data_IF_181974489134
#
_entry.id   IF_181974489134
#
_cell.length_a   1.000
_cell.length_b   1.000
_cell.length_c   1.000
_cell.angle_alpha   90.00
_cell.angle_beta   90.00
_cell.angle_gamma   90.00
#
_symmetry.space_group_name_H-M   'P 1'
#
loop_
_entity.id
_entity.type
_entity.pdbx_description
1 polymer ?
#
# COMPACT_ATOMS: atom_id res chain seq x y z
N UNK A 1 -24.70 6.79 21.28
CA UNK A 1 -23.20 5.28 20.85
C UNK A 1 -22.06 6.70 20.34
N UNK A 2 -21.02 6.21 21.00
CA UNK A 2 -19.55 6.74 20.75
C UNK A 2 -19.22 6.38 19.12
N UNK A 3 -19.68 7.43 18.54
CA UNK A 3 -19.05 6.85 17.19
C UNK A 3 -17.68 7.47 17.30
N UNK A 4 -16.43 6.47 16.28
CA UNK A 4 -14.94 6.53 16.33
C UNK A 4 -14.73 7.39 14.91
N UNK A 5 -13.82 7.91 15.16
CA UNK A 5 -12.88 8.62 13.68
C UNK A 5 -12.34 7.43 12.52
N UNK A 6 -12.28 7.39 12.12
CA UNK A 6 -11.24 6.34 11.36
C UNK A 6 -10.61 6.79 10.14
N UNK A 7 -9.08 7.03 10.00
CA UNK A 7 -8.45 7.75 9.18
C UNK A 7 -7.49 6.38 7.93
N UNK A 8 -7.92 7.02 6.46
CA UNK A 8 -7.80 6.93 5.48
C UNK A 8 -6.98 7.14 4.39
N UNK A 9 -5.84 6.40 4.55
CA UNK A 9 -5.10 7.25 3.33
C UNK A 9 -4.49 6.25 1.95
N UNK A 10 -5.70 5.13 1.88
CA UNK A 10 -5.23 4.06 0.94
C UNK A 10 -6.61 4.03 0.27
N UNK A 11 -7.34 2.57 -0.06
CA UNK A 11 -8.64 2.64 -0.88
C UNK A 11 -9.93 2.59 -0.34
N UNK A 12 -9.58 2.97 0.74
CA UNK A 12 -10.88 3.25 1.72
C UNK A 12 -10.82 4.96 1.82
N UNK A 13 -10.24 5.45 1.21
CA UNK A 13 -10.73 7.31 0.73
C UNK A 13 -11.84 7.36 -0.32
N UNK A 14 -11.86 6.11 -0.97
CA UNK A 14 -13.01 6.02 -1.98
C UNK A 14 -14.31 6.04 -1.17
N UNK A 15 -15.36 7.01 -1.61
CA UNK A 15 -16.72 6.67 -1.02
C UNK A 15 -17.14 5.17 -1.50
N UNK A 16 -17.43 5.10 -2.71
CA UNK A 16 -18.04 4.02 -3.16
C UNK A 16 -17.32 2.86 -2.75
N UNK A 17 -16.51 2.60 -2.65
CA UNK A 17 -15.61 1.44 -1.83
C UNK A 17 -16.06 1.26 -0.03
N UNK A 18 -15.94 2.48 0.52
CA UNK A 18 -16.36 2.59 1.87
C UNK A 18 -17.60 2.20 2.26
N UNK A 19 -18.92 2.84 1.57
CA UNK A 19 -20.13 2.49 1.53
C UNK A 19 -20.31 0.83 1.23
N UNK A 20 -19.54 0.10 0.42
CA UNK A 20 -19.78 -1.30 0.80
C UNK A 20 -19.46 -1.80 1.87
N UNK A 21 -18.10 -1.71 1.92
CA UNK A 21 -17.39 -2.10 3.46
C UNK A 21 -17.87 -0.99 4.73
N UNK A 22 -18.51 -0.40 5.20
CA UNK A 22 -19.00 0.43 6.18
C UNK A 22 -20.49 1.28 5.59
N UNK A 23 -21.70 0.65 5.73
CA UNK A 23 -23.03 1.26 5.07
C UNK A 23 -23.05 2.36 6.77
N UNK A 24 -22.40 2.46 7.83
CA UNK A 24 -22.80 3.49 8.42
C UNK A 24 -21.00 4.77 8.50
N UNK A 25 -20.50 4.47 8.15
CA UNK A 25 -19.58 5.49 7.51
C UNK A 25 -20.16 6.69 7.03
N UNK A 26 -19.59 7.88 7.66
CA UNK A 26 -20.33 9.43 7.09
C UNK A 26 -18.41 10.12 7.46
N UNK A 27 -18.58 10.49 5.50
CA UNK A 27 -17.74 11.28 5.48
C UNK A 27 -17.45 12.67 6.00
N UNK A 28 -16.36 12.74 6.79
CA UNK A 28 -16.61 13.68 7.62
C UNK A 28 -15.29 14.94 7.21
N UNK A 29 -13.98 14.78 6.87
CA UNK A 29 -13.41 15.70 6.45
C UNK A 29 -12.11 14.97 5.77
N UNK A 30 -11.11 16.08 5.41
CA UNK A 30 -9.93 15.69 5.08
C UNK A 30 -8.70 16.25 5.79
N UNK A 31 -7.32 15.93 5.90
CA UNK A 31 -6.30 16.19 6.59
C UNK A 31 -5.03 15.49 6.41
N UNK A 32 -3.79 15.59 7.18
CA UNK A 32 -2.92 14.88 6.91
C UNK A 32 -1.79 14.12 8.59
N UNK A 33 -1.58 13.68 8.10
CA UNK A 33 -0.69 12.13 9.46
C UNK A 33 0.74 13.37 8.94
N UNK A 34 1.64 14.09 10.03
CA UNK A 34 3.09 14.42 9.81
C UNK A 34 3.60 13.66 10.39
N UNK A 35 4.98 13.16 10.12
CA UNK A 35 6.17 12.15 10.51
C UNK A 35 5.98 11.20 10.08
N UNK A 36 4.85 10.93 8.79
CA UNK A 36 5.03 9.71 7.96
C UNK A 36 5.08 9.86 6.60
N UNK A 37 5.45 8.43 5.96
CA UNK A 37 5.20 8.42 4.13
C UNK A 37 4.47 7.80 4.09
N UNK A 38 3.83 7.66 2.65
CA UNK A 38 3.16 5.88 1.88
C UNK A 38 4.00 5.80 1.51
N UNK A 39 3.48 4.28 1.75
CA UNK A 39 5.01 3.20 1.19
C UNK A 39 3.45 2.02 0.50
N UNK A 40 4.04 1.38 -0.24
CA UNK A 40 3.64 -0.22 -1.10
C UNK A 40 4.32 -1.62 -0.44
N UNK A 41 3.04 -2.55 0.06
CA UNK A 41 3.87 -3.77 0.89
C UNK A 41 2.92 -4.78 0.12
N UNK A 42 3.38 -5.97 0.23
CA UNK A 42 3.07 -7.47 0.14
C UNK A 42 2.12 -7.66 1.06
N UNK A 43 1.28 -8.10 0.45
CA UNK A 43 0.06 -9.01 1.17
C UNK A 43 -0.02 -10.58 0.28
N UNK A 44 -0.83 -11.65 0.75
CA UNK A 44 -0.77 -12.41 0.96
C UNK A 44 -1.91 -12.36 -1.02
N UNK A 45 -2.32 -10.66 -1.38
CA UNK A 45 -3.48 -10.94 -2.35
C UNK A 45 -2.67 -10.27 -3.00
N UNK A 46 -1.94 -9.37 -3.32
CA UNK A 46 -1.42 -8.46 -4.27
C UNK A 46 -0.41 -7.49 -3.19
N UNK A 47 -0.12 -6.11 -3.64
CA UNK A 47 0.44 -5.56 -2.50
C UNK A 47 -0.19 -4.09 -2.33
N UNK A 48 -0.58 -3.92 -1.27
CA UNK A 48 -1.03 -2.59 -0.68
C UNK A 48 -0.37 -1.45 -0.20
N UNK A 49 -1.42 -0.41 0.03
CA UNK A 49 -0.70 0.71 0.95
C UNK A 49 -0.62 0.43 2.14
N UNK A 50 0.31 1.33 2.63
CA UNK A 50 0.59 1.45 4.45
C UNK A 50 1.50 3.01 4.56
N UNK A 51 2.11 3.29 5.81
CA UNK A 51 2.56 3.98 6.49
C UNK A 51 3.21 3.83 6.99
N UNK A 52 4.67 4.46 6.96
CA UNK A 52 5.95 4.37 7.63
C UNK A 52 6.55 5.86 8.07
N UNK A 53 7.19 5.38 9.26
CA UNK A 53 7.48 6.74 10.40
C UNK A 53 8.58 7.54 8.94
N UNK A 54 8.52 8.89 8.91
CA UNK A 54 9.75 9.79 8.17
C UNK A 54 9.16 11.23 8.74
N UNK A 55 10.24 11.84 9.45
CA UNK A 55 9.68 12.58 10.18
C UNK A 55 9.63 13.98 9.18
N UNK A 56 10.14 14.00 8.63
CA UNK A 56 9.94 15.31 7.09
C UNK A 56 9.08 14.84 6.29
N UNK A 57 8.43 14.38 6.48
CA UNK A 57 7.27 13.71 5.68
C UNK A 57 5.62 14.13 6.47
N UNK A 58 4.71 13.74 5.39
CA UNK A 58 3.17 13.35 5.79
C UNK A 58 2.43 13.10 4.95
N UNK A 59 1.32 12.18 5.16
CA UNK A 59 0.34 11.32 4.36
C UNK A 59 -1.16 12.11 4.42
N UNK A 60 -1.33 12.60 3.03
CA UNK A 60 -2.63 13.03 2.79
C UNK A 60 -4.03 11.77 3.12
N UNK A 61 -4.74 12.39 3.86
CA UNK A 61 -5.98 11.35 4.50
C UNK A 61 -7.29 12.30 4.13
N UNK A 62 -8.20 10.97 4.62
CA UNK A 62 -9.61 11.32 4.27
C UNK A 62 -10.00 10.47 5.88
N UNK A 63 -11.01 11.45 6.80
CA UNK A 63 -11.53 10.87 7.83
C UNK A 63 -13.20 10.47 7.92
N UNK A 64 -13.38 9.53 8.74
CA UNK A 64 -14.69 8.88 8.51
C UNK A 64 -15.00 8.58 10.15
N UNK A 65 -16.36 9.11 10.13
CA UNK A 65 -17.03 8.76 11.46
C UNK A 65 -17.63 7.89 11.10
N UNK A 66 -17.45 6.74 12.07
CA UNK A 66 -17.46 5.00 11.85
C UNK A 66 -18.22 4.42 12.66
N UNK A 67 -19.41 3.02 12.84
CA UNK A 67 -19.95 2.54 13.99
C UNK A 67 -19.04 1.53 14.29
N UNK A 68 -19.41 0.85 15.73
CA UNK A 68 -18.72 -0.29 16.18
C UNK A 68 -19.01 -1.45 15.10
N UNK A 69 -19.79 -1.73 14.06
CA UNK A 69 -20.28 -2.91 13.47
C UNK A 69 -19.43 -1.92 12.02
N UNK A 70 -19.08 -1.20 11.89
CA UNK A 70 -18.10 -0.59 10.64
C UNK A 70 -16.83 -1.15 11.13
N UNK A 71 -16.75 -1.28 12.25
CA UNK A 71 -15.12 -0.80 12.88
C UNK A 71 -15.05 -2.46 12.90
N UNK A 72 -15.59 -3.28 12.80
CA UNK A 72 -15.85 -4.87 13.00
C UNK A 72 -15.60 -5.21 11.28
N UNK A 73 -16.14 -4.52 10.36
CA UNK A 73 -16.20 -5.10 9.29
C UNK A 73 -14.60 -4.57 8.95
N UNK A 74 -14.02 -3.41 8.86
CA UNK A 74 -12.65 -3.12 8.62
C UNK A 74 -11.89 -4.02 9.10
N UNK A 75 -11.79 -4.33 10.56
CA UNK A 75 -10.97 -5.49 11.17
C UNK A 75 -10.64 -6.83 10.47
N UNK A 76 -11.90 -7.16 10.35
CA UNK A 76 -11.97 -8.25 8.99
C UNK A 76 -11.66 -8.21 7.78
N UNK A 77 -11.88 -6.80 7.24
CA UNK A 77 -11.34 -6.34 5.77
C UNK A 77 -10.00 -6.27 5.95
N UNK A 78 -9.41 -5.36 6.69
CA UNK A 78 -7.78 -5.53 6.79
C UNK A 78 -7.02 -6.56 7.55
N UNK A 79 -7.57 -7.46 7.83
CA UNK A 79 -7.32 -8.72 7.90
C UNK A 79 -6.75 -8.78 9.56
N UNK A 80 -6.94 -7.90 10.75
CA UNK A 80 -6.32 -7.29 11.76
C UNK A 80 -6.93 -8.40 12.65
N UNK A 81 -5.41 -8.98 13.93
CA UNK A 81 -4.23 -7.67 13.44
C UNK A 81 -2.79 -8.65 12.73
N UNK A 82 -3.26 -9.37 11.85
CA UNK A 82 -2.50 -10.24 11.11
C UNK A 82 -1.30 -9.88 9.88
N UNK A 83 -2.48 -8.64 9.26
CA UNK A 83 -1.97 -8.18 8.20
C UNK A 83 -1.64 -6.57 8.30
N UNK A 84 -2.65 -5.97 8.85
CA UNK A 84 -2.73 -4.59 9.64
C UNK A 84 -2.71 -4.40 11.10
N UNK A 85 -1.69 -3.83 11.76
CA UNK A 85 -2.56 -3.26 13.09
C UNK A 85 -2.75 -1.98 13.28
N UNK A 86 -3.81 -2.03 14.81
CA UNK A 86 -4.50 -0.87 14.86
C UNK A 86 -3.80 0.25 15.42
N UNK A 87 -4.04 1.53 14.81
CA UNK A 87 -3.00 2.86 15.98
C UNK A 87 -3.71 4.10 16.23
N UNK A 88 -3.72 4.76 17.26
CA UNK A 88 -4.48 6.17 16.98
C UNK A 88 -3.09 7.00 16.37
N UNK A 89 -4.26 7.78 15.95
CA UNK A 89 -2.52 8.81 15.25
C UNK A 89 -3.24 10.44 15.29
N UNK A 90 -2.18 11.19 15.62
CA UNK A 90 -2.93 12.76 15.22
C UNK A 90 -3.06 13.11 13.47
N UNK A 91 -4.24 13.99 13.05
CA UNK A 91 -4.54 14.46 12.33
C UNK A 91 -4.51 15.73 12.32
N UNK A 92 -3.65 16.74 11.16
CA UNK A 92 -3.84 17.85 11.42
C UNK A 92 -4.72 17.89 10.20
N UNK A 93 -6.12 19.03 10.71
CA UNK A 93 -7.36 19.47 9.82
C UNK A 93 -7.62 20.94 9.96
N UNK A 94 -8.28 21.34 8.78
CA UNK A 94 -8.23 23.27 8.58
C UNK A 94 -8.57 23.62 10.00
N UNK A 95 -9.54 22.79 11.19
CA UNK A 95 -10.15 22.93 11.99
C UNK A 95 -9.38 22.33 13.38
N UNK A 96 -8.39 22.24 13.19
CA UNK A 96 -7.56 21.99 14.32
C UNK A 96 -6.65 20.40 14.57
N UNK A 97 -6.30 19.99 15.55
CA UNK A 97 -5.71 18.35 15.50
C UNK A 97 -7.12 17.62 15.93
N UNK A 98 -7.19 16.20 14.93
CA UNK A 98 -8.06 15.42 15.85
C UNK A 98 -7.44 14.25 16.34
N UNK A 99 -8.02 13.10 16.53
CA UNK A 99 -7.31 11.99 16.57
C UNK A 99 -7.97 10.95 16.32
N UNK A 100 -7.67 9.46 15.48
CA UNK A 100 -8.00 8.90 15.05
C UNK A 100 -7.59 7.14 14.53
N UNK A 101 -8.69 6.26 14.59
CA UNK A 101 -7.87 4.81 14.52
C UNK A 101 -7.49 5.27 12.57
N UNK A 102 -6.37 4.63 13.13
CA UNK A 102 -5.25 4.16 11.30
C UNK A 102 -5.41 2.24 11.65
N UNK A 103 -5.44 1.91 10.33
CA UNK A 103 -4.70 0.61 9.84
C UNK A 103 -3.27 0.81 9.30
N UNK A 104 -2.54 0.07 10.07
CA UNK A 104 -0.89 0.20 9.46
C UNK A 104 -0.32 -1.22 9.08
N UNK A 105 0.38 -1.42 7.97
CA UNK A 105 0.83 -2.80 7.70
C UNK A 105 1.57 -3.40 8.81
N UNK A 106 2.28 -4.32 9.07
CA UNK A 106 3.46 -4.82 10.07
C UNK A 106 4.75 -4.15 9.02
N UNK A 107 5.93 -4.10 9.71
CA UNK A 107 6.52 -3.13 9.21
C UNK A 107 7.60 -4.48 8.51
N UNK A 108 7.61 -5.30 8.82
CA UNK A 108 8.62 -6.78 8.46
C UNK A 108 8.32 -7.05 7.09
N UNK A 109 6.61 -6.74 6.89
CA UNK A 109 6.58 -7.35 5.55
C UNK A 109 7.13 -6.51 3.92
N UNK A 110 7.91 -7.36 3.53
CA UNK A 110 8.36 -7.06 1.96
C UNK A 110 7.48 -6.04 1.15
N UNK A 111 8.41 -5.40 0.46
CA UNK A 111 8.36 -4.11 -0.30
C UNK A 111 7.69 -4.51 -1.66
N UNK A 112 6.64 -4.00 -2.09
CA UNK A 112 6.06 -4.52 -3.96
C UNK A 112 5.42 -3.42 -4.75
N UNK A 113 4.73 -3.74 -5.51
CA UNK A 113 4.40 -2.54 -6.93
C UNK A 113 3.01 -3.51 -6.32
N UNK A 114 2.14 -1.86 -6.20
CA UNK A 114 0.48 -2.53 -6.72
C UNK A 114 0.09 -3.33 -8.16
N UNK A 115 -1.12 -3.36 -8.24
CA UNK A 115 -1.70 -3.57 -9.32
C UNK A 115 -2.08 -2.02 -9.58
N UNK A 116 -2.18 -2.10 -11.07
CA UNK A 116 -2.36 -0.80 -11.77
C UNK A 116 -3.92 -0.45 -11.55
N UNK A 117 -4.93 -1.08 -11.69
CA UNK A 117 -6.14 -0.35 -10.90
C UNK A 117 -6.49 -0.41 -9.53
N UNK A 118 -5.49 -0.35 -9.08
CA UNK A 118 -5.13 -0.42 -7.21
C UNK A 118 -4.47 0.90 -7.05
N UNK A 119 -3.31 1.04 -7.98
CA UNK A 119 -2.91 2.64 -7.48
C UNK A 119 -4.07 3.52 -8.87
N UNK A 120 -4.64 3.10 -9.80
CA UNK A 120 -4.80 4.13 -10.52
C UNK A 120 -6.83 4.64 -9.59
N UNK A 121 -7.17 4.18 -8.92
CA UNK A 121 -8.06 4.02 -7.83
C UNK A 121 -7.38 4.98 -7.05
N UNK A 122 -6.45 4.87 -6.09
CA UNK A 122 -6.05 6.02 -5.50
C UNK A 122 -5.45 7.12 -5.99
N UNK A 123 -5.05 7.03 -7.10
CA UNK A 123 -4.82 8.50 -7.80
C UNK A 123 -6.42 9.42 -8.16
N UNK A 124 -7.18 8.54 -8.30
CA UNK A 124 -8.78 9.20 -8.27
C UNK A 124 -9.17 9.76 -7.28
N UNK A 125 -8.79 9.05 -6.85
CA UNK A 125 -9.26 9.04 -4.99
C UNK A 125 -8.25 10.81 -4.46
N UNK A 126 -7.05 11.00 -4.98
CA UNK A 126 -6.38 11.94 -4.70
C UNK A 126 -6.45 12.78 -5.27
N UNK A 127 -7.47 12.95 -6.78
CA UNK A 127 -7.63 14.02 -7.53
C UNK A 127 -8.65 14.62 -7.42
N UNK A 128 -9.61 13.38 -6.31
CA UNK A 128 -11.06 13.86 -5.87
C UNK A 128 -10.92 14.77 -4.79
N UNK A 129 -10.10 14.28 -3.83
CA UNK A 129 -9.67 15.30 -2.74
C UNK A 129 -8.51 16.72 -2.39
N UNK A 130 -8.07 16.44 -3.87
CA UNK A 130 -7.37 17.63 -4.33
C UNK A 130 -6.16 17.59 -3.80
N UNK A 131 -5.51 15.92 -3.47
CA UNK A 131 -4.32 15.78 -3.02
C UNK A 131 -3.43 15.51 -3.80
N UNK A 132 -1.87 16.45 -3.03
CA UNK A 132 -0.61 16.27 -3.95
C UNK A 132 -0.40 14.79 -4.34
N UNK A 133 -0.31 14.63 -5.81
CA UNK A 133 -0.20 13.08 -6.48
C UNK A 133 1.48 13.14 -6.22
N UNK A 134 2.36 14.09 -5.95
CA UNK A 134 3.60 14.19 -5.98
C UNK A 134 4.07 12.97 -4.55
N UNK A 135 3.06 13.09 -3.88
CA UNK A 135 2.96 12.13 -2.51
C UNK A 135 2.90 10.97 -2.69
N UNK A 136 1.45 10.79 -3.71
CA UNK A 136 1.24 9.11 -4.05
C UNK A 136 2.26 8.60 -4.86
N UNK A 137 3.50 9.33 -6.02
CA UNK A 137 4.15 9.03 -6.49
C UNK A 137 5.68 8.61 -5.62
N UNK A 138 5.63 9.55 -5.12
CA UNK A 138 6.64 9.37 -4.07
C UNK A 138 6.52 7.71 -3.34
N UNK A 139 6.04 7.62 -2.53
CA UNK A 139 5.57 6.75 -2.43
C UNK A 139 6.01 4.96 -2.97
N UNK A 140 5.31 4.98 -4.15
CA UNK A 140 5.43 4.37 -4.85
C UNK A 140 7.21 3.74 -5.45
N UNK A 141 7.57 5.19 -5.35
CA UNK A 141 9.01 5.01 -5.97
C UNK A 141 9.64 4.73 -5.02
N UNK A 142 9.58 5.30 -3.37
CA UNK A 142 10.49 4.75 -2.46
C UNK A 142 10.19 3.58 -2.21
N UNK A 143 9.39 2.37 -2.45
CA UNK A 143 8.65 1.35 -2.57
C UNK A 143 9.42 0.14 -3.12
N UNK A 144 9.35 0.56 -4.52
CA UNK A 144 10.20 0.52 -5.58
C UNK A 144 12.47 0.16 -5.21
N UNK A 145 12.17 1.74 -4.45
CA UNK A 145 14.02 1.73 -4.63
C UNK A 145 14.08 0.92 -3.34
N UNK A 146 13.14 0.54 -2.12
CA UNK A 146 13.81 -0.51 -1.19
C UNK A 146 13.34 -2.03 -1.52
N UNK A 147 12.89 -2.27 -3.06
CA UNK A 147 12.99 -3.78 -3.46
C UNK A 147 14.57 -4.49 -3.76
N UNK A 148 15.33 -3.11 -3.92
CA UNK A 148 16.81 -3.57 -4.20
C UNK A 148 17.04 -4.48 -2.82
N UNK A 149 17.76 -5.63 -3.49
CA UNK A 149 19.00 -6.41 -2.96
C UNK A 149 17.71 -8.02 -2.22
N UNK A 150 16.39 -7.48 -3.11
CA UNK A 150 15.40 -8.57 -2.54
C UNK A 150 15.06 -9.88 -3.06
N UNK A 151 16.03 -11.35 -2.51
CA UNK A 151 16.06 -12.33 -2.96
C UNK A 151 14.77 -13.07 -3.60
N UNK A 152 14.28 -13.61 -4.76
CA UNK A 152 13.33 -13.81 -5.01
C UNK A 152 13.64 -15.35 -5.77
N UNK A 153 12.11 -16.07 -6.33
CA UNK A 153 12.57 -17.79 -6.63
C UNK A 153 11.52 -17.18 -8.06
N UNK A 154 11.57 -17.84 -9.01
CA UNK A 154 11.04 -17.90 -10.18
C UNK A 154 10.10 -18.79 -10.16
N UNK A 155 8.58 -18.55 -10.11
CA UNK A 155 7.53 -19.82 -10.38
C UNK A 155 6.76 -19.60 -11.60
N UNK A 156 6.41 -18.52 -12.49
CA UNK A 156 6.25 -18.71 -14.03
C UNK A 156 7.00 -17.74 -14.81
N UNK A 157 7.42 -17.78 -16.01
CA UNK A 157 7.31 -16.84 -17.03
C UNK A 157 7.33 -17.17 -18.18
N UNK A 158 6.18 -16.44 -18.97
CA UNK A 158 6.00 -17.32 -20.39
C UNK A 158 6.67 -16.28 -21.72
N UNK A 159 8.22 -16.56 -22.00
CA UNK A 159 9.37 -15.94 -22.32
C UNK A 159 10.26 -17.58 -22.77
N UNK A 160 10.32 -17.36 -23.84
CA UNK A 160 11.29 -18.75 -24.61
C UNK A 160 13.06 -18.37 -24.40
N UNK A 161 13.22 -17.34 -23.39
CA UNK A 161 14.09 -16.71 -22.67
C UNK A 161 14.50 -17.37 -20.97
N UNK A 162 13.33 -17.76 -20.70
CA UNK A 162 13.03 -17.51 -18.92
C UNK A 162 14.25 -18.59 -18.78
N UNK A 163 14.76 -18.28 -17.49
CA UNK A 163 15.01 -18.94 -16.57
C UNK A 163 14.21 -20.21 -16.14
N UNK A 164 14.99 -21.43 -15.92
CA UNK A 164 14.33 -22.32 -15.14
C UNK A 164 13.63 -22.21 -13.55
N UNK A 165 12.27 -22.88 -14.10
CA UNK A 165 11.61 -22.54 -12.79
C UNK A 165 12.11 -23.25 -11.79
N UNK A 166 11.91 -22.42 -10.70
CA UNK A 166 12.78 -22.61 -9.16
C UNK A 166 14.40 -21.74 -8.55
N UNK A 167 14.39 -21.35 -10.15
CA UNK A 167 15.62 -20.51 -10.18
C UNK A 167 15.75 -19.67 -9.67
N UNK A 168 16.63 -18.83 -8.23
CA UNK A 168 16.53 -17.34 -7.71
C UNK A 168 17.87 -16.46 -8.10
N UNK A 169 17.03 -15.58 -7.75
CA UNK A 169 17.66 -14.22 -8.07
C UNK A 169 17.51 -13.33 -7.20
N UNK A 170 18.60 -12.10 -7.36
CA UNK A 170 18.54 -10.92 -6.74
C UNK A 170 18.23 -9.86 -7.27
N UNK A 171 16.54 -8.62 -6.91
CA UNK A 171 16.23 -7.71 -7.45
C UNK A 171 17.57 -6.35 -7.25
N UNK A 172 17.95 -6.23 -8.92
CA UNK A 172 19.09 -5.34 -8.75
C UNK A 172 17.94 -4.00 -8.67
N UNK A 173 17.06 -3.26 -9.24
CA UNK A 173 15.97 -2.24 -9.51
C UNK A 173 14.51 -2.34 -10.15
N UNK A 174 14.05 -1.76 -9.58
CA UNK A 174 12.43 -1.80 -10.06
C UNK A 174 12.46 -0.17 -11.35
N UNK A 175 12.21 -0.32 -12.47
CA UNK A 175 12.08 0.76 -13.22
C UNK A 175 10.59 1.75 -13.66
N UNK A 176 10.41 2.66 -14.05
CA UNK A 176 9.75 3.24 -13.93
C UNK A 176 8.18 2.61 -14.71
N UNK A 177 8.20 1.41 -15.68
CA UNK A 177 7.20 0.52 -16.03
C UNK A 177 6.96 -0.04 -14.80
N UNK A 178 7.47 -0.49 -13.98
CA UNK A 178 7.43 -1.94 -12.67
C UNK A 178 8.35 -2.61 -13.31
N UNK A 179 8.57 -3.10 -14.47
CA UNK A 179 9.60 -4.12 -14.50
C UNK A 179 10.49 -4.53 -13.20
N UNK A 180 10.64 -5.69 -12.78
CA UNK A 180 11.44 -5.87 -11.88
C UNK A 180 12.99 -6.73 -12.48
N UNK A 181 13.69 -5.56 -12.43
CA UNK A 181 15.24 -6.28 -13.09
C UNK A 181 16.18 -7.10 -12.27
N UNK A 182 15.97 -8.10 -12.51
CA UNK A 182 17.21 -9.01 -11.49
C UNK A 182 18.07 -9.44 -12.11
N UNK A 183 18.97 -10.21 -10.98
CA UNK A 183 20.02 -10.58 -11.58
C UNK A 183 19.78 -12.11 -11.34
N UNK A 184 19.75 -13.18 -11.87
CA UNK A 184 19.74 -14.00 -11.90
C UNK A 184 20.35 -15.46 -11.72
N UNK A 185 20.96 -16.56 -10.63
CA UNK A 185 21.89 -16.42 -10.07
C UNK A 185 22.30 -18.08 -11.45
N UNK A 186 21.72 -18.36 -12.55
CA UNK A 186 21.91 -18.45 -13.92
C UNK A 186 22.80 -17.62 -14.41
N UNK A 187 23.10 -16.41 -14.15
CA UNK A 187 23.71 -15.39 -15.26
C UNK A 187 21.84 -14.31 -16.23
N UNK A 188 21.45 -14.94 -16.20
CA UNK A 188 20.25 -14.28 -16.97
C UNK A 188 19.65 -12.80 -16.23
N UNK A 189 19.30 -12.17 -16.97
CA UNK A 189 19.28 -10.41 -16.64
C UNK A 189 17.54 -10.15 -17.01
N UNK A 190 16.65 -11.15 -17.21
CA UNK A 190 15.60 -11.01 -17.77
C UNK A 190 14.53 -10.26 -16.99
N UNK A 191 13.84 -9.36 -16.91
CA UNK A 191 13.17 -8.70 -15.63
C UNK A 191 12.05 -9.28 -15.80
N UNK A 192 11.25 -9.20 -13.97
CA UNK A 192 10.39 -9.77 -14.04
C UNK A 192 8.73 -8.73 -14.19
N UNK A 193 7.49 -8.75 -14.92
CA UNK A 193 6.46 -8.19 -15.63
C UNK A 193 5.12 -8.26 -14.11
N UNK A 194 5.34 -7.82 -12.82
CA UNK A 194 4.08 -8.17 -12.07
C UNK A 194 2.42 -8.28 -12.50
N UNK A 195 2.00 -8.86 -12.54
CA UNK A 195 0.64 -9.57 -13.08
C UNK A 195 0.75 -10.40 -14.40
N UNK A 196 1.78 -10.71 -14.85
CA UNK A 196 2.68 -11.15 -16.03
C UNK A 196 2.57 -13.07 -15.49
N UNK A 197 4.19 -12.29 -14.71
CA UNK A 197 5.12 -13.62 -14.39
C UNK A 197 4.51 -13.86 -12.56
N UNK A 198 5.04 -14.61 -12.39
CA UNK A 198 5.02 -15.54 -11.08
C UNK A 198 6.10 -15.65 -10.14
N UNK A 199 6.41 -14.95 -8.80
CA UNK A 199 7.48 -15.26 -8.32
C UNK A 199 7.17 -15.08 -6.68
N UNK A 200 7.98 -15.79 -6.25
CA UNK A 200 8.00 -15.53 -4.52
C UNK A 200 9.13 -14.74 -3.68
N UNK A 201 8.91 -14.09 -3.11
CA UNK A 201 10.30 -13.54 -2.41
C UNK A 201 10.55 -14.57 -1.24
N UNK A 202 12.23 -14.79 -1.34
CA UNK A 202 12.87 -15.91 -0.34
C UNK A 202 13.74 -15.35 0.25
N UNK A 203 13.78 -15.98 2.02
CA UNK A 203 14.73 -15.31 3.02
C UNK A 203 15.84 -15.29 2.33
#
# INVERSE_FOLDING_TARGET
MKQRIYIAYGSNMSEVQMARRCPDAVLSGTGRIRGYELLFKGSLTGCYATIEKKADAFVPVVFWRISPADERRLDAYEGFPRFYYKKEVDVETDDGIISGLVYIMHEDRRFGIPEDWYYQNMERDYRRFGFDLSILRAGLRHSRERMEGTRLRLIAMDDRQAPPKGTEGTVQFVDDAGTIHVQWDTGSSLGLIPGTDEWEVIE
#
